data_IF_333610580082
#
_entry.id   IF_333610580082
#
_cell.length_a   1.000
_cell.length_b   1.000
_cell.length_c   1.000
_cell.angle_alpha   90.00
_cell.angle_beta   90.00
_cell.angle_gamma   90.00
#
_symmetry.space_group_name_H-M   'P 1'
#
loop_
_entity.id
_entity.type
_entity.pdbx_description
1 polymer ?
#
# COMPACT_ATOMS: atom_id res chain seq x y z
N UNK A 1 28.59 4.91 4.10
CA UNK A 1 26.89 4.36 4.30
C UNK A 1 26.01 4.63 3.48
N UNK A 2 24.96 5.81 3.08
CA UNK A 2 24.48 5.40 1.80
C UNK A 2 24.75 4.71 0.59
N UNK A 3 26.10 5.32 0.32
CA UNK A 3 26.37 4.54 -1.31
C UNK A 3 27.22 3.03 -1.25
N UNK A 4 27.34 2.92 -0.09
CA UNK A 4 27.38 1.38 0.43
C UNK A 4 26.32 0.44 0.13
N UNK A 5 25.22 0.72 1.08
CA UNK A 5 23.92 0.20 0.73
C UNK A 5 23.24 0.19 -0.78
N UNK A 6 23.61 1.36 -1.37
CA UNK A 6 23.39 1.49 -2.61
C UNK A 6 24.21 0.13 -3.34
N UNK A 7 25.31 0.27 -3.88
CA UNK A 7 26.09 -0.79 -4.15
C UNK A 7 26.11 -2.36 -3.23
N UNK A 8 25.38 -2.43 -2.46
CA UNK A 8 24.91 -4.25 -1.69
C UNK A 8 23.62 -4.19 -2.38
N UNK A 9 22.52 -3.38 -2.65
CA UNK A 9 21.42 -3.38 -2.94
C UNK A 9 21.90 -3.71 -4.53
N UNK A 10 21.86 -3.13 -5.05
CA UNK A 10 22.31 -3.43 -6.62
C UNK A 10 23.15 -4.79 -6.58
N UNK A 11 24.25 -4.96 -6.21
CA UNK A 11 25.05 -6.46 -5.50
C UNK A 11 23.58 -7.63 -5.41
N UNK A 12 23.06 -7.30 -5.19
CA UNK A 12 22.24 -8.45 -4.06
C UNK A 12 20.90 -8.94 -5.56
N UNK A 13 20.29 -7.51 -6.46
CA UNK A 13 19.66 -7.93 -7.32
C UNK A 13 20.39 -8.29 -8.80
N UNK A 14 21.48 -8.28 -8.90
CA UNK A 14 22.49 -8.97 -10.26
C UNK A 14 23.02 -10.24 -9.88
N UNK A 15 23.73 -10.18 -8.86
CA UNK A 15 24.76 -11.76 -8.45
C UNK A 15 23.45 -12.79 -7.56
N UNK A 16 24.09 -14.13 -7.83
CA UNK A 16 24.78 -14.53 -9.32
C UNK A 16 23.78 -14.63 -9.99
N UNK A 17 22.24 -14.67 -9.87
CA UNK A 17 21.68 -14.41 -11.28
C UNK A 17 20.92 -12.84 -10.72
N UNK A 18 20.19 -12.33 -11.66
CA UNK A 18 19.56 -11.52 -12.03
C UNK A 18 18.28 -11.27 -11.72
N UNK A 19 17.39 -10.56 -10.15
CA UNK A 19 16.35 -10.79 -9.77
C UNK A 19 15.98 -11.42 -9.14
N UNK A 20 15.21 -11.68 -7.89
CA UNK A 20 14.47 -12.01 -6.80
C UNK A 20 13.67 -13.14 -6.15
N UNK A 21 13.28 -14.21 -8.24
CA UNK A 21 12.60 -15.12 -8.23
C UNK A 21 12.78 -15.48 -9.42
N UNK A 22 12.28 -17.26 -9.16
CA UNK A 22 12.26 -18.35 -10.30
C UNK A 22 11.19 -18.84 -10.03
N UNK A 23 10.76 -19.48 -11.23
CA UNK A 23 9.66 -20.72 -11.01
C UNK A 23 10.73 -22.29 -11.12
N UNK A 24 9.43 -22.82 -10.15
CA UNK A 24 10.47 -24.33 -9.73
C UNK A 24 9.00 -25.17 -10.11
N UNK A 25 9.44 -26.22 -10.83
CA UNK A 25 8.22 -27.28 -11.01
C UNK A 25 8.28 -27.80 -8.89
N UNK A 26 6.83 -28.03 -9.29
CA UNK A 26 6.33 -28.57 -7.85
C UNK A 26 6.11 -30.63 -8.32
N UNK A 27 6.60 -30.94 -9.09
CA UNK A 27 6.45 -32.19 -9.40
C UNK A 27 7.22 -33.21 -10.23
N UNK A 28 7.57 -34.04 -10.15
CA UNK A 28 8.78 -34.82 -10.94
C UNK A 28 8.25 -34.80 -12.60
N UNK A 29 9.43 -34.69 -13.50
CA UNK A 29 9.39 -34.57 -14.25
C UNK A 29 10.93 -35.40 -14.87
N UNK A 30 11.24 -36.72 -14.63
CA UNK A 30 12.13 -36.99 -14.41
C UNK A 30 12.45 -38.31 -15.49
N UNK A 31 11.36 -38.95 -16.16
CA UNK A 31 10.90 -39.85 -17.08
C UNK A 31 10.04 -39.29 -17.57
N UNK A 32 9.73 -40.34 -18.57
CA UNK A 32 8.21 -40.80 -20.06
C UNK A 32 6.76 -40.21 -19.05
N UNK A 33 6.66 -41.60 -17.97
CA UNK A 33 5.60 -41.75 -17.53
C UNK A 33 5.26 -39.72 -16.80
N UNK A 34 6.34 -39.32 -16.46
CA UNK A 34 6.18 -37.88 -15.74
C UNK A 34 5.81 -36.73 -16.60
N UNK A 35 6.50 -36.93 -17.87
CA UNK A 35 6.43 -36.17 -19.06
C UNK A 35 5.23 -36.09 -19.36
N UNK A 36 4.47 -37.24 -19.38
CA UNK A 36 3.08 -37.86 -19.72
C UNK A 36 2.17 -37.13 -19.04
N UNK A 37 2.21 -37.32 -17.66
CA UNK A 37 1.08 -36.78 -16.67
C UNK A 37 1.47 -35.44 -17.04
N UNK A 38 2.54 -34.78 -16.68
CA UNK A 38 2.43 -32.95 -16.82
C UNK A 38 2.28 -32.49 -18.23
N UNK A 39 2.13 -33.05 -19.34
CA UNK A 39 1.59 -32.54 -20.26
C UNK A 39 0.79 -33.50 -21.34
N UNK A 40 1.43 -33.77 -22.09
CA UNK A 40 0.75 -34.45 -23.52
C UNK A 40 0.61 -36.01 -23.22
N UNK A 41 -0.08 -36.90 -23.11
CA UNK A 41 -1.49 -36.83 -23.10
C UNK A 41 -2.41 -36.87 -21.87
N UNK A 42 -1.67 -36.44 -20.41
CA UNK A 42 -2.62 -36.65 -19.21
C UNK A 42 -2.98 -35.47 -18.97
N UNK A 43 -2.54 -34.63 -18.58
CA UNK A 43 -2.93 -33.18 -18.83
C UNK A 43 -4.22 -32.98 -19.34
N UNK A 44 -4.57 -33.70 -20.13
CA UNK A 44 -6.27 -33.48 -20.83
C UNK A 44 -6.97 -33.98 -19.73
N UNK A 45 -6.47 -35.22 -19.07
CA UNK A 45 -8.15 -35.76 -17.83
C UNK A 45 -8.09 -34.45 -17.00
N UNK A 46 -7.06 -33.70 -16.38
CA UNK A 46 -7.44 -32.58 -15.53
C UNK A 46 -8.17 -31.28 -16.21
N UNK A 47 -8.00 -30.58 -17.65
CA UNK A 47 -8.79 -29.75 -18.63
C UNK A 47 -9.67 -30.20 -18.39
N UNK A 48 -10.50 -31.64 -19.10
CA UNK A 48 -12.30 -31.71 -18.85
C UNK A 48 -12.36 -31.92 -17.72
N UNK A 49 -11.82 -32.47 -16.64
CA UNK A 49 -12.62 -32.00 -15.45
C UNK A 49 -13.13 -30.41 -14.57
N UNK A 50 -12.12 -30.01 -15.62
CA UNK A 50 -12.00 -28.38 -15.59
C UNK A 50 -13.37 -27.87 -16.27
N UNK A 51 -13.06 -28.42 -17.57
CA UNK A 51 -14.65 -27.95 -18.21
C UNK A 51 -15.69 -28.60 -17.51
N UNK A 52 -15.90 -29.62 -17.16
CA UNK A 52 -16.98 -30.10 -16.12
C UNK A 52 -17.66 -29.46 -15.15
N UNK A 53 -16.51 -28.56 -14.34
CA UNK A 53 -16.64 -27.85 -12.85
C UNK A 53 -15.60 -27.04 -12.79
N UNK A 54 -16.00 -26.05 -13.48
CA UNK A 54 -14.70 -24.79 -13.28
C UNK A 54 -14.00 -24.33 -12.02
N UNK A 55 -15.14 -24.85 -10.70
CA UNK A 55 -14.48 -24.63 -9.78
C UNK A 55 -12.96 -26.06 -9.40
N UNK A 56 -13.07 -26.68 -9.50
CA UNK A 56 -12.01 -27.44 -9.84
C UNK A 56 -10.92 -27.33 -10.37
N UNK A 57 -10.38 -25.69 -11.00
CA UNK A 57 -9.29 -25.34 -11.11
C UNK A 57 -8.65 -24.99 -9.96
N UNK A 58 -9.09 -24.54 -8.44
CA UNK A 58 -8.83 -24.63 -7.61
C UNK A 58 -7.72 -25.46 -6.68
N UNK A 59 -7.92 -26.92 -7.27
CA UNK A 59 -7.77 -28.01 -7.07
C UNK A 59 -6.54 -28.56 -7.96
N UNK A 60 -6.61 -29.01 -9.32
CA UNK A 60 -5.85 -29.22 -10.58
C UNK A 60 -4.75 -28.09 -10.91
N UNK A 61 -4.76 -26.82 -10.43
CA UNK A 61 -3.88 -25.98 -10.98
C UNK A 61 -3.07 -25.06 -9.74
N UNK A 62 -2.69 -24.12 -9.93
CA UNK A 62 -1.97 -23.71 -8.92
C UNK A 62 -2.86 -22.32 -8.36
N UNK A 63 -4.03 -21.91 -9.21
CA UNK A 63 -4.46 -20.99 -9.45
C UNK A 63 -4.86 -20.69 -7.72
N UNK A 64 -5.26 -21.38 -6.64
CA UNK A 64 -5.44 -21.43 -5.82
C UNK A 64 -5.00 -20.78 -4.37
N UNK A 65 -3.46 -20.60 -5.05
CA UNK A 65 -2.35 -20.46 -4.18
C UNK A 65 -1.62 -19.23 -4.94
N UNK A 66 -1.82 -19.07 -6.11
CA UNK A 66 -1.41 -17.92 -7.17
C UNK A 66 -2.01 -16.46 -6.67
N UNK A 67 -1.53 -15.19 -6.94
CA UNK A 67 -1.76 -14.05 -6.75
C UNK A 67 -0.69 -13.53 -7.50
N UNK A 68 -1.02 -12.35 -8.27
CA UNK A 68 -1.22 -11.23 -9.00
C UNK A 68 -0.83 -10.36 -8.18
N UNK A 69 0.36 -9.51 -8.49
CA UNK A 69 0.65 -8.33 -7.97
C UNK A 69 1.28 -7.51 -9.26
N UNK A 70 -0.03 -6.30 -9.01
CA UNK A 70 0.27 -5.81 -10.37
C UNK A 70 -0.03 -4.34 -10.15
N UNK A 71 1.29 -3.46 -10.79
CA UNK A 71 1.07 -2.19 -11.17
C UNK A 71 1.71 -1.51 -12.42
N UNK A 72 1.28 -0.54 -12.61
CA UNK A 72 1.85 0.33 -13.65
C UNK A 72 2.85 1.25 -13.54
N UNK A 73 3.37 1.80 -12.47
CA UNK A 73 4.96 2.20 -12.01
C UNK A 73 4.43 3.36 -11.65
N UNK A 74 3.37 3.97 -11.54
CA UNK A 74 2.94 5.45 -11.19
C UNK A 74 3.27 5.86 -10.07
N UNK A 75 3.26 5.39 -9.00
CA UNK A 75 3.77 5.74 -7.80
C UNK A 75 4.38 5.10 -6.63
N UNK A 76 5.79 4.46 -7.48
CA UNK A 76 6.53 3.94 -6.83
C UNK A 76 7.18 4.30 -5.97
N UNK A 77 7.06 3.61 -4.29
CA UNK A 77 7.47 4.38 -2.74
C UNK A 77 7.41 5.73 -3.58
N UNK A 78 8.79 6.59 -2.72
CA UNK A 78 8.81 7.89 -3.28
C UNK A 78 9.57 8.45 -4.15
N UNK A 79 9.72 7.68 -4.86
CA UNK A 79 10.29 7.81 -6.29
C UNK A 79 9.05 8.39 -7.25
N UNK A 80 8.39 8.48 -6.94
CA UNK A 80 6.91 8.68 -8.03
C UNK A 80 6.43 7.79 -9.30
N UNK A 81 6.33 8.43 -10.52
CA UNK A 81 5.69 7.96 -11.76
C UNK A 81 7.35 7.56 -12.49
N UNK A 82 8.29 6.11 -12.31
CA UNK A 82 9.30 6.19 -12.78
C UNK A 82 8.90 4.71 -13.91
N UNK A 83 7.66 4.29 -14.12
CA UNK A 83 7.12 3.61 -15.52
C UNK A 83 7.31 2.03 -14.67
N UNK A 84 6.89 1.18 -15.68
CA UNK A 84 6.70 -0.13 -15.41
C UNK A 84 7.79 -0.86 -15.29
N UNK A 85 9.03 -0.82 -15.95
CA UNK A 85 10.37 -1.41 -16.12
C UNK A 85 10.95 -1.16 -14.52
N UNK A 86 11.08 0.12 -14.09
CA UNK A 86 11.62 0.30 -12.95
C UNK A 86 10.82 0.27 -11.88
N UNK A 87 9.69 0.31 -11.93
CA UNK A 87 8.92 -0.75 -11.09
C UNK A 87 9.21 -2.17 -10.33
N UNK A 88 9.24 -2.58 -11.40
CA UNK A 88 10.05 -4.00 -11.32
C UNK A 88 10.51 -4.72 -10.01
N UNK A 89 11.27 -4.22 -9.84
CA UNK A 89 12.57 -4.70 -8.65
C UNK A 89 11.55 -4.53 -7.27
N UNK A 90 10.50 -3.61 -7.10
CA UNK A 90 9.64 -3.46 -6.35
C UNK A 90 8.45 -4.54 -6.01
N UNK A 91 8.05 -4.92 -7.38
CA UNK A 91 7.30 -5.67 -7.36
C UNK A 91 7.80 -7.39 -7.24
N UNK A 92 8.86 -7.63 -7.68
CA UNK A 92 9.36 -8.33 -7.39
C UNK A 92 9.71 -9.02 -6.07
N UNK A 93 10.25 -7.82 -4.96
CA UNK A 93 10.61 -7.50 -3.29
C UNK A 93 8.59 -8.35 -2.96
N UNK A 94 7.67 -7.57 -3.76
CA UNK A 94 6.65 -7.86 -2.84
C UNK A 94 6.40 -9.57 -3.58
N UNK A 95 6.24 -10.19 -4.15
CA UNK A 95 6.36 -11.61 -4.60
C UNK A 95 7.19 -12.39 -3.32
N UNK A 96 8.75 -12.38 -3.05
CA UNK A 96 9.14 -12.87 -2.17
C UNK A 96 9.06 -12.55 -0.75
N UNK A 97 8.42 -11.34 -0.54
CA UNK A 97 7.86 -11.32 0.98
C UNK A 97 6.54 -12.19 1.01
N UNK A 98 5.22 -12.38 0.11
CA UNK A 98 3.97 -12.96 -0.02
C UNK A 98 4.72 -14.49 0.09
N UNK A 99 5.58 -15.20 -0.76
CA UNK A 99 6.04 -16.53 -0.54
C UNK A 99 6.92 -16.52 0.67
N UNK A 100 7.51 -15.73 1.51
CA UNK A 100 8.82 -15.92 2.72
C UNK A 100 7.36 -16.31 3.72
N UNK A 101 6.75 -15.14 4.04
CA UNK A 101 5.64 -15.00 5.13
C UNK A 101 4.30 -15.80 5.18
N UNK A 102 3.70 -15.82 3.80
CA UNK A 102 2.75 -16.36 3.50
C UNK A 102 2.54 -17.39 2.79
N UNK A 103 3.36 -18.33 2.22
CA UNK A 103 3.47 -19.25 1.70
C UNK A 103 2.16 -19.36 0.24
N UNK A 104 2.46 -17.87 0.01
CA UNK A 104 1.13 -17.26 -1.31
C UNK A 104 2.76 -17.14 -2.82
N UNK A 105 2.28 -18.13 -3.71
CA UNK A 105 2.57 -17.79 -4.73
C UNK A 105 2.70 -16.72 -5.42
N UNK A 106 3.25 -15.99 -5.98
CA UNK A 106 3.04 -14.55 -6.98
C UNK A 106 3.23 -14.64 -8.61
N UNK A 107 2.78 -14.06 -9.30
CA UNK A 107 3.40 -13.58 -10.73
C UNK A 107 3.46 -11.80 -10.36
N UNK A 108 4.26 -11.71 -10.60
CA UNK A 108 4.70 -9.94 -10.56
C UNK A 108 4.70 -9.29 -12.12
N UNK A 109 3.35 -8.34 -12.56
CA UNK A 109 2.79 -8.20 -13.89
C UNK A 109 2.99 -6.37 -13.68
N UNK A 110 4.03 -5.80 -14.70
CA UNK A 110 4.27 -4.20 -15.19
C UNK A 110 3.01 -4.26 -15.97
N UNK A 111 2.17 -3.32 -16.36
CA UNK A 111 1.83 -2.43 -17.32
C UNK A 111 1.83 -1.52 -17.69
N UNK A 112 2.45 -1.31 -18.63
CA UNK A 112 2.26 -0.37 -19.42
C UNK A 112 1.83 0.54 -19.97
N UNK A 113 0.56 1.35 -19.14
CA UNK A 113 -0.71 1.84 -19.39
C UNK A 113 -1.10 2.98 -18.15
N UNK A 114 -1.48 4.43 -18.26
CA UNK A 114 -1.58 5.01 -17.78
C UNK A 114 -3.03 5.32 -17.59
N UNK A 115 -3.77 4.74 -18.87
CA UNK A 115 -5.03 4.57 -18.91
C UNK A 115 -6.17 3.47 -17.79
N UNK A 116 -7.01 4.14 -17.70
CA UNK A 116 -7.97 3.75 -16.40
C UNK A 116 -8.76 2.13 -16.87
N UNK A 117 -9.01 2.59 -18.37
CA UNK A 117 -10.08 1.46 -18.76
C UNK A 117 -8.82 0.62 -19.59
N UNK A 118 -7.68 0.63 -20.10
CA UNK A 118 -7.27 -0.10 -20.53
C UNK A 118 -6.59 -1.11 -19.42
N UNK A 119 -6.32 -0.51 -18.03
CA UNK A 119 -5.45 -1.38 -17.31
C UNK A 119 -6.83 -2.11 -16.35
N UNK A 120 -7.88 -1.71 -16.59
CA UNK A 120 -8.77 -2.64 -15.65
C UNK A 120 -9.15 -3.62 -16.79
N UNK A 121 -9.46 -3.36 -17.96
CA UNK A 121 -9.71 -4.60 -18.88
C UNK A 121 -8.72 -5.28 -18.79
N UNK A 122 -6.82 -5.16 -19.25
CA UNK A 122 -6.14 -6.17 -19.02
C UNK A 122 -6.03 -6.99 -17.86
N UNK A 123 -6.11 -6.41 -16.73
CA UNK A 123 -6.49 -6.73 -15.29
C UNK A 123 -7.82 -8.12 -15.49
N UNK A 124 -8.90 -7.51 -15.83
CA UNK A 124 -9.81 -8.11 -15.04
C UNK A 124 -10.12 -9.47 -16.55
N UNK A 125 -9.62 -9.24 -17.38
CA UNK A 125 -8.96 -10.80 -18.36
C UNK A 125 -8.40 -12.04 -17.86
N UNK A 126 -7.15 -11.28 -16.85
CA UNK A 126 -6.56 -12.81 -16.44
C UNK A 126 -7.17 -13.01 -14.71
N UNK A 127 -8.38 -12.85 -14.70
CA UNK A 127 -9.24 -13.36 -13.65
C UNK A 127 -9.24 -15.03 -13.61
N UNK A 128 -9.36 -15.49 -14.77
CA UNK A 128 -9.64 -17.06 -14.59
C UNK A 128 -7.98 -17.65 -13.70
N UNK A 129 -6.74 -16.77 -14.08
CA UNK A 129 -5.34 -17.55 -14.10
C UNK A 129 -5.23 -16.95 -12.52
N UNK A 130 -5.73 -16.39 -11.92
CA UNK A 130 -5.46 -15.96 -10.47
C UNK A 130 -6.11 -16.22 -9.73
N UNK A 131 -5.78 -16.70 -7.85
CA UNK A 131 -6.64 -16.65 -7.21
C UNK A 131 -7.51 -15.50 -6.58
N UNK A 132 -6.29 -14.25 -6.33
CA UNK A 132 -6.71 -12.76 -5.87
C UNK A 132 -5.38 -11.74 -6.91
N UNK A 133 -5.77 -10.69 -6.65
CA UNK A 133 -5.54 -9.71 -7.40
C UNK A 133 -4.89 -8.48 -6.00
N UNK A 134 -3.49 -7.90 -5.75
CA UNK A 134 -2.52 -7.26 -5.32
C UNK A 134 -2.13 -6.32 -6.17
N UNK A 135 -3.18 -5.10 -6.01
CA UNK A 135 -2.90 -3.98 -6.90
C UNK A 135 -1.63 -2.89 -5.79
N UNK A 136 -0.42 -2.59 -6.90
CA UNK A 136 0.21 -1.79 -5.82
C UNK A 136 1.30 -0.91 -6.76
N UNK A 137 1.84 0.30 -6.50
CA UNK A 137 2.21 1.24 -6.69
C UNK A 137 1.51 2.25 -7.66
N UNK A 138 -0.03 2.35 -7.58
CA UNK A 138 -0.64 2.96 -8.67
C UNK A 138 -1.04 4.51 -8.32
N UNK A 139 -0.77 5.58 -8.65
CA UNK A 139 -1.12 6.93 -8.64
C UNK A 139 -2.73 7.11 -7.69
N UNK A 140 -2.63 7.82 -6.86
CA UNK A 140 -4.47 8.71 -6.72
C UNK A 140 -4.45 9.59 -7.91
N UNK A 141 -5.50 10.17 -8.12
CA UNK A 141 -6.83 9.54 -7.77
C UNK A 141 -7.07 8.38 -8.55
N UNK A 142 -6.32 7.91 -9.67
CA UNK A 142 -6.43 6.86 -10.56
C UNK A 142 -6.70 5.55 -9.57
N UNK A 143 -5.77 5.09 -8.59
CA UNK A 143 -6.09 3.54 -7.76
C UNK A 143 -7.09 3.31 -7.42
N UNK A 144 -8.10 4.32 -6.90
CA UNK A 144 -9.31 4.26 -6.71
C UNK A 144 -10.82 3.79 -7.49
N UNK A 145 -10.56 4.34 -8.57
CA UNK A 145 -11.53 4.19 -9.88
C UNK A 145 -11.24 2.88 -10.22
N UNK A 146 -9.49 2.28 -10.28
CA UNK A 146 -9.17 1.05 -10.85
C UNK A 146 -9.40 0.02 -9.88
N UNK A 147 -9.25 -0.21 -8.56
CA UNK A 147 -9.90 -0.82 -7.36
C UNK A 147 -11.27 -1.20 -7.72
N UNK A 148 -11.97 -0.70 -7.54
CA UNK A 148 -13.34 0.03 -7.58
C UNK A 148 -14.13 -0.95 -8.65
N UNK A 149 -13.72 -0.71 -9.91
CA UNK A 149 -14.46 -1.23 -10.92
C UNK A 149 -13.60 -2.47 -10.95
N UNK A 150 -12.20 -3.30 -10.24
CA UNK A 150 -11.78 -4.40 -11.12
C UNK A 150 -12.74 -5.50 -9.77
N UNK A 151 -12.89 -4.77 -8.44
CA UNK A 151 -14.07 -5.21 -7.48
C UNK A 151 -15.02 -5.47 -8.11
N UNK A 152 -15.99 -5.02 -8.57
CA UNK A 152 -17.20 -4.83 -9.41
C UNK A 152 -16.96 -6.04 -10.51
N UNK A 153 -16.24 -5.91 -10.95
CA UNK A 153 -15.76 -6.78 -12.14
C UNK A 153 -15.22 -8.06 -12.30
N UNK A 154 -14.83 -8.10 -11.53
CA UNK A 154 -13.70 -10.08 -11.07
C UNK A 154 -14.84 -10.83 -10.05
N UNK A 155 -14.66 -11.74 -9.91
CA UNK A 155 -15.34 -12.81 -9.30
C UNK A 155 -14.02 -13.49 -8.13
N UNK A 156 -12.76 -12.68 -8.22
CA UNK A 156 -11.59 -13.36 -7.11
C UNK A 156 -11.44 -11.80 -6.05
N UNK A 157 -10.74 -11.82 -5.18
CA UNK A 157 -10.58 -10.73 -4.29
C UNK A 157 -9.51 -9.47 -4.58
N UNK A 158 -9.81 -8.77 -4.68
CA UNK A 158 -9.15 -7.68 -5.57
C UNK A 158 -8.57 -6.57 -4.08
N UNK A 159 -7.23 -6.21 -4.09
CA UNK A 159 -6.93 -5.57 -2.76
C UNK A 159 -5.77 -4.37 -3.12
N UNK A 160 -5.61 -3.58 -2.74
CA UNK A 160 -4.39 -1.85 -3.27
C UNK A 160 -3.82 -2.46 -1.24
N UNK A 161 -2.47 -2.54 -1.79
CA UNK A 161 -2.07 -2.81 -0.44
C UNK A 161 -1.21 -1.10 -0.16
N UNK A 162 -1.02 -0.30 -0.97
CA UNK A 162 -0.46 0.97 -0.53
C UNK A 162 -1.85 1.71 -0.04
N UNK A 163 -3.38 1.00 0.04
CA UNK A 163 -4.54 1.72 0.37
C UNK A 163 -4.74 0.84 1.95
N UNK A 164 -5.08 -0.29 1.70
CA UNK A 164 -5.89 -1.32 3.02
C UNK A 164 -4.51 -1.72 3.47
N UNK A 165 -3.47 -2.18 2.76
CA UNK A 165 -2.50 -2.99 3.78
C UNK A 165 -1.97 -1.82 4.86
N UNK A 166 -1.56 -0.75 4.35
CA UNK A 166 -1.09 0.51 5.05
C UNK A 166 -2.11 1.06 6.00
N UNK A 167 -3.52 0.90 6.06
CA UNK A 167 -4.51 1.31 6.77
C UNK A 167 -4.43 0.15 7.52
N UNK A 168 -4.25 -0.83 7.75
CA UNK A 168 -4.75 -1.69 8.76
C UNK A 168 -3.27 -1.62 9.37
N UNK A 169 -2.00 -1.63 9.12
CA UNK A 169 -0.74 -1.35 9.94
C UNK A 169 -0.93 -0.05 10.92
N UNK A 170 -1.48 0.84 9.82
CA UNK A 170 -1.92 2.72 10.86
C UNK A 170 -2.82 2.59 11.84
N UNK A 171 -3.87 1.94 11.67
CA UNK A 171 -5.21 1.99 12.35
C UNK A 171 -4.62 0.71 13.99
N UNK A 172 -3.75 -0.46 13.49
CA UNK A 172 -3.04 -1.52 14.76
C UNK A 172 -2.15 -0.50 15.50
N UNK A 173 -1.67 0.02 14.67
CA UNK A 173 -0.39 0.81 15.50
C UNK A 173 -1.03 2.04 16.68
N UNK A 174 -1.96 2.71 15.70
CA UNK A 174 -3.05 4.12 16.44
C UNK A 174 -3.43 3.63 17.56
N UNK A 175 -4.42 2.28 17.86
CA UNK A 175 -5.02 1.29 18.78
C UNK A 175 -4.07 1.22 19.95
N UNK A 176 -2.72 0.67 19.67
CA UNK A 176 -1.66 0.94 20.81
C UNK A 176 -1.21 1.31 21.41
N UNK A 177 -1.03 2.27 20.31
CA UNK A 177 -0.47 3.88 21.30
C UNK A 177 -1.38 4.64 21.80
N UNK A 178 -2.49 4.72 21.16
CA UNK A 178 -3.45 5.27 22.10
C UNK A 178 -3.70 4.37 23.46
N UNK A 179 -3.92 3.40 23.77
CA UNK A 179 -3.90 2.40 24.88
C UNK A 179 -2.49 2.63 25.61
N UNK A 180 -1.09 2.77 25.02
CA UNK A 180 -0.23 3.51 26.44
C UNK A 180 0.10 5.11 26.48
N UNK A 181 -0.60 5.65 25.57
CA UNK A 181 -0.98 7.05 26.12
C UNK A 181 -2.28 7.91 27.02
N UNK A 182 -3.16 6.55 27.26
CA UNK A 182 -4.35 6.33 28.25
C UNK A 182 -5.08 7.19 27.46
N UNK A 183 -5.91 7.69 26.28
CA UNK A 183 -6.28 8.13 25.02
C UNK A 183 -7.03 6.99 24.58
N UNK A 184 -8.05 7.66 24.40
CA UNK A 184 -9.39 7.11 23.31
C UNK A 184 -9.84 7.31 21.88
N UNK A 185 -9.89 6.96 20.82
CA UNK A 185 -10.53 6.71 19.81
C UNK A 185 -10.80 8.24 19.26
N UNK A 186 -12.22 7.91 20.02
CA UNK A 186 -13.51 9.14 19.62
C UNK A 186 -13.12 10.58 20.75
N UNK A 187 -11.83 10.58 21.31
CA UNK A 187 -11.26 11.82 21.73
C UNK A 187 -10.34 12.74 21.67
N UNK A 188 -9.40 11.84 20.43
CA UNK A 188 -8.67 12.26 19.77
C UNK A 188 -8.73 13.59 18.34
N UNK A 189 -7.74 14.12 18.61
CA UNK A 189 -7.35 15.10 17.23
C UNK A 189 -6.44 14.44 16.31
N UNK A 190 -6.40 14.75 15.46
CA UNK A 190 -5.73 13.72 14.09
C UNK A 190 -5.12 14.97 13.54
N UNK A 191 -4.11 15.42 13.04
CA UNK A 191 -3.28 15.48 11.79
C UNK A 191 -2.82 14.52 11.11
N UNK A 192 -2.96 14.76 9.58
CA UNK A 192 -2.76 13.81 8.61
C UNK A 192 -1.95 14.89 7.58
N UNK A 193 -1.00 14.85 7.54
CA UNK A 193 -0.35 15.19 6.29
C UNK A 193 -0.18 14.22 5.05
N UNK A 194 -0.27 14.82 3.95
CA UNK A 194 -0.65 13.98 3.27
C UNK A 194 -1.99 13.90 2.59
N UNK A 195 -2.35 13.38 1.28
CA UNK A 195 -3.99 13.41 1.29
C UNK A 195 -4.30 12.55 -0.39
N UNK A 196 -3.08 11.15 -0.25
CA UNK A 196 -2.77 9.94 -1.44
C UNK A 196 -4.04 9.42 -0.50
N UNK A 197 -3.57 8.35 -2.05
CA UNK A 197 -4.35 6.95 -1.56
C UNK A 197 -4.35 6.22 0.62
N UNK A 198 -3.18 5.85 0.52
CA UNK A 198 -2.51 5.63 1.72
C UNK A 198 -3.26 6.59 2.83
N UNK A 199 -2.96 7.86 2.80
CA UNK A 199 -3.95 8.69 3.66
C UNK A 199 -5.14 8.72 4.06
N UNK A 200 -5.91 9.16 2.50
CA UNK A 200 -7.54 8.52 3.00
C UNK A 200 -7.91 7.45 2.92
N UNK A 201 -7.39 6.22 2.88
CA UNK A 201 -7.65 4.75 3.38
C UNK A 201 -7.24 4.75 4.58
N UNK A 202 -6.13 5.25 5.31
CA UNK A 202 -6.13 5.48 6.87
C UNK A 202 -7.20 6.07 7.82
N UNK A 203 -7.49 7.43 7.37
CA UNK A 203 -8.20 7.93 8.09
C UNK A 203 -9.31 7.53 7.66
N UNK A 204 -9.91 6.70 6.67
CA UNK A 204 -11.34 5.73 6.13
C UNK A 204 -11.68 4.77 7.66
N UNK A 205 -10.41 4.07 7.52
CA UNK A 205 -10.61 2.98 8.12
C UNK A 205 -10.75 3.61 9.97
N UNK A 206 -10.02 4.69 10.18
CA UNK A 206 -9.70 5.35 11.84
C UNK A 206 -11.12 5.58 11.70
N UNK A 207 -12.10 6.29 11.00
CA UNK A 207 -13.39 6.68 10.87
C UNK A 207 -14.17 5.55 11.39
N UNK A 208 -14.07 5.32 10.42
CA UNK A 208 -15.07 4.03 10.76
C UNK A 208 -14.90 2.88 12.37
N UNK A 209 -13.52 2.78 12.55
CA UNK A 209 -13.20 2.34 13.75
C UNK A 209 -13.89 3.38 15.02
N UNK A 210 -14.21 4.50 14.98
CA UNK A 210 -14.59 5.43 16.31
C UNK A 210 -14.02 6.89 16.04
N UNK A 211 -12.79 7.27 15.04
CA UNK A 211 -12.49 8.32 15.34
C UNK A 211 -13.59 9.17 14.73
N UNK A 212 -13.61 10.40 15.29
CA UNK A 212 -15.16 11.39 14.67
C UNK A 212 -14.06 12.49 13.43
N UNK A 213 -14.95 12.60 12.82
CA UNK A 213 -14.20 12.97 11.38
C UNK A 213 -14.10 14.24 11.41
N UNK A 214 -14.70 15.27 12.52
CA UNK A 214 -14.57 16.55 13.10
C UNK A 214 -13.36 16.60 13.99
N UNK A 215 -12.43 15.92 14.20
CA UNK A 215 -11.32 15.91 14.80
C UNK A 215 -10.57 15.60 13.60
N UNK A 216 -10.26 15.29 12.40
CA UNK A 216 -9.56 14.85 11.42
C UNK A 216 -9.19 16.32 10.63
N UNK A 217 -7.92 17.07 10.55
CA UNK A 217 -7.44 17.75 9.75
C UNK A 217 -6.61 17.05 8.65
N UNK A 218 -6.87 17.44 7.36
CA UNK A 218 -6.26 16.92 6.41
C UNK A 218 -5.45 18.28 5.85
N UNK A 219 -3.74 18.23 5.67
CA UNK A 219 -3.18 18.84 5.28
C UNK A 219 -2.23 18.15 3.76
N UNK A 220 -2.34 18.90 2.30
CA UNK A 220 -1.42 18.37 1.62
C UNK A 220 -0.76 19.56 1.23
N UNK A 221 -0.98 19.39 -0.07
CA UNK A 221 0.63 20.54 -0.95
C UNK A 221 0.28 22.04 -0.49
N UNK A 222 -1.01 21.84 -0.96
CA UNK A 222 -1.61 23.66 -1.16
C UNK A 222 -1.93 23.88 0.41
N UNK A 223 -1.84 23.02 1.33
CA UNK A 223 -2.13 23.37 2.66
C UNK A 223 -3.01 22.88 3.41
N UNK A 224 -3.82 23.12 4.60
CA UNK A 224 -5.28 22.89 4.90
C UNK A 224 -6.23 22.04 4.14
N UNK A 225 -6.83 21.20 3.99
CA UNK A 225 -7.82 20.83 3.12
C UNK A 225 -9.78 21.52 4.11
N UNK A 226 -9.72 22.86 3.50
CA UNK A 226 -11.10 23.41 4.44
C UNK A 226 -12.17 23.62 3.12
N UNK A 227 -13.14 24.17 3.88
CA UNK A 227 -14.80 24.22 3.02
C UNK A 227 -14.28 25.54 2.70
N UNK A 228 -14.67 25.07 0.81
CA UNK A 228 -14.23 26.28 0.20
C UNK A 228 -13.19 26.48 -0.39
N UNK A 229 -12.07 25.36 -0.45
CA UNK A 229 -10.88 25.44 -1.21
C UNK A 229 -11.16 25.04 -2.46
N UNK A 230 -10.70 25.58 -3.65
CA UNK A 230 -10.61 24.87 -4.84
C UNK A 230 -9.63 24.40 -5.39
N UNK A 231 -8.62 24.66 -5.13
CA UNK A 231 -7.33 23.75 -5.23
C UNK A 231 -7.03 22.62 -5.10
N UNK A 232 -6.77 21.74 -6.06
CA UNK A 232 -6.69 20.24 -6.13
C UNK A 232 -7.43 19.65 -5.20
N UNK A 233 -9.02 19.76 -5.53
CA UNK A 233 -9.74 19.13 -4.86
C UNK A 233 -10.39 18.13 -5.34
N UNK A 234 -10.65 16.75 -4.94
CA UNK A 234 -11.54 15.81 -5.59
C UNK A 234 -12.38 14.84 -4.44
N UNK A 235 -13.57 14.30 -5.33
CA UNK A 235 -14.56 14.03 -4.00
C UNK A 235 -13.86 13.07 -3.60
N UNK A 236 -12.99 12.25 -3.28
CA UNK A 236 -12.45 11.44 -2.21
C UNK A 236 -11.77 12.09 -1.22
N UNK A 237 -11.04 13.26 -1.49
CA UNK A 237 -10.84 14.37 0.02
C UNK A 237 -11.84 15.62 0.49
N UNK A 238 -12.35 16.21 -0.76
CA UNK A 238 -13.36 16.51 -0.42
C UNK A 238 -14.40 16.37 1.25
N UNK A 239 -14.30 14.84 1.45
CA UNK A 239 -14.95 14.72 2.74
C UNK A 239 -14.46 15.05 3.67
N UNK A 240 -13.27 15.17 4.06
CA UNK A 240 -12.23 15.51 5.00
C UNK A 240 -11.89 17.39 5.39
N UNK A 241 -12.95 18.26 4.34
CA UNK A 241 -12.71 19.90 4.15
C UNK A 241 -13.33 19.94 5.34
N UNK A 242 -12.57 20.18 6.38
CA UNK A 242 -13.00 21.29 7.82
C UNK A 242 -13.32 22.64 7.65
N UNK A 243 -14.16 23.43 8.62
CA UNK A 243 -14.47 24.85 8.88
C UNK A 243 -13.73 25.36 9.46
N UNK A 244 -12.39 25.66 8.97
CA UNK A 244 -11.53 26.11 9.81
C UNK A 244 -10.74 27.45 9.16
N UNK A 245 -9.92 28.36 10.32
CA UNK A 245 -8.84 29.40 9.78
C UNK A 245 -7.92 28.61 9.34
N UNK A 246 -7.39 27.74 9.46
CA UNK A 246 -5.97 27.10 9.70
C UNK A 246 -5.67 26.87 8.07
N UNK A 247 -4.70 27.23 7.80
CA UNK A 247 -4.04 27.49 6.19
C UNK A 247 -3.11 26.45 6.36
N UNK A 248 -1.88 26.20 6.70
CA UNK A 248 -1.04 25.44 7.14
C UNK A 248 -0.65 24.64 7.63
N UNK A 249 0.03 23.36 7.96
CA UNK A 249 0.93 22.61 8.56
C UNK A 249 0.30 22.94 10.67
N UNK A 250 1.45 24.26 10.36
CA UNK A 250 2.01 24.84 11.45
C UNK A 250 0.60 25.29 12.21
N UNK A 251 -0.41 26.02 11.43
CA UNK A 251 -1.90 26.08 11.83
C UNK A 251 -2.74 24.79 12.41
N UNK A 252 -2.52 23.74 12.00
CA UNK A 252 -3.14 22.42 12.21
C UNK A 252 -2.38 22.37 13.50
N UNK A 253 -1.53 21.82 13.53
CA UNK A 253 -0.62 20.81 14.86
C UNK A 253 -1.11 21.22 16.06
N UNK A 254 -1.55 22.30 16.65
CA UNK A 254 -1.62 22.96 18.13
C UNK A 254 -2.65 21.89 18.56
N UNK A 255 -2.40 21.61 19.83
CA UNK A 255 -2.82 20.57 20.55
C UNK A 255 -3.67 18.97 19.84
N UNK A 256 -2.85 18.74 19.04
CA UNK A 256 -3.16 17.19 17.93
C UNK A 256 -2.52 16.09 18.57
N UNK A 257 -3.55 15.01 18.76
CA UNK A 257 -2.66 13.93 19.89
C UNK A 257 -1.87 13.16 18.68
N UNK A 258 -2.47 13.05 17.75
CA UNK A 258 -1.63 12.14 16.95
C UNK A 258 -1.50 13.19 15.73
N UNK A 259 -0.22 12.91 14.54
CA UNK A 259 0.14 12.80 13.60
C UNK A 259 0.71 12.14 12.91
N UNK A 260 -0.59 11.88 11.65
CA UNK A 260 -0.54 10.80 10.22
C UNK A 260 0.41 11.39 9.35
N UNK A 261 1.91 11.26 9.36
CA UNK A 261 2.73 11.66 7.88
C UNK A 261 2.37 10.23 6.90
N UNK A 262 2.00 10.53 5.97
CA UNK A 262 1.99 9.96 4.77
C UNK A 262 1.92 10.95 3.66
N UNK A 263 3.19 11.72 3.38
CA UNK A 263 3.37 12.51 2.60
C UNK A 263 4.97 12.53 2.06
N UNK A 264 5.86 13.42 2.62
CA UNK A 264 7.06 13.79 1.96
C UNK A 264 8.09 14.05 3.53
N UNK A 265 9.23 13.98 2.93
CA UNK A 265 10.56 14.32 3.90
C UNK A 265 10.43 15.48 4.63
N UNK A 266 10.91 15.69 6.13
CA UNK A 266 10.94 16.35 6.85
C UNK A 266 10.11 17.40 6.66
N UNK A 267 8.92 17.35 6.64
CA UNK A 267 7.79 18.54 6.57
C UNK A 267 7.06 18.52 7.97
N UNK A 268 7.24 17.31 9.01
CA UNK A 268 7.05 17.79 10.36
C UNK A 268 8.80 18.72 11.23
N UNK A 269 8.27 19.87 11.23
CA UNK A 269 9.26 20.25 12.13
C UNK A 269 9.22 20.28 13.86
N UNK A 270 10.42 19.87 14.02
CA UNK A 270 10.55 19.47 15.86
C UNK A 270 9.80 20.86 16.63
N UNK A 271 10.25 22.13 15.96
CA UNK A 271 9.46 23.32 16.36
C UNK A 271 7.83 23.04 16.75
N UNK A 272 7.18 22.33 15.55
CA UNK A 272 5.70 22.30 15.66
C UNK A 272 5.62 21.77 16.93
N UNK A 273 6.10 20.38 17.21
CA UNK A 273 5.85 19.53 18.53
C UNK A 273 5.33 19.93 19.88
N UNK A 274 5.98 21.03 20.46
CA UNK A 274 5.55 21.75 21.51
C UNK A 274 4.81 22.34 21.23
N UNK A 275 3.67 22.39 20.44
CA UNK A 275 2.47 22.60 20.61
C UNK A 275 1.09 21.26 20.43
N UNK A 276 1.49 20.52 20.20
CA UNK A 276 0.66 18.58 19.96
C UNK A 276 0.37 18.66 21.65
N UNK A 277 -0.64 17.94 21.98
CA UNK A 277 -1.04 17.75 22.98
C UNK A 277 -0.06 16.32 23.94
N UNK A 278 -0.42 16.28 25.49
CA UNK A 278 0.47 15.79 26.17
C UNK A 278 0.49 14.44 25.72
N UNK A 279 1.65 13.37 26.04
CA UNK A 279 2.13 12.15 24.82
C UNK A 279 1.75 12.02 23.59
N UNK A 280 1.70 12.49 22.32
CA UNK A 280 1.67 12.92 21.29
C UNK A 280 1.61 11.41 20.09
N UNK A 281 1.47 10.57 19.32
CA UNK A 281 1.31 9.85 19.01
C UNK A 281 1.60 10.51 17.52
N UNK A 282 3.37 10.61 17.06
CA UNK A 282 3.78 10.75 15.53
C UNK A 282 4.41 9.40 15.20
N UNK A 283 3.17 9.40 13.46
CA UNK A 283 3.69 8.47 12.98
C UNK A 283 4.23 8.93 11.74
N UNK A 284 5.31 9.03 11.12
CA UNK A 284 6.25 9.66 10.28
C UNK A 284 6.72 8.59 8.95
N UNK A 285 5.56 8.18 8.52
CA UNK A 285 5.73 7.19 7.38
C UNK A 285 6.10 7.59 5.98
N UNK A 286 6.77 8.71 5.69
CA UNK A 286 7.36 8.48 4.66
C UNK A 286 8.75 7.37 4.26
N UNK A 287 8.90 7.79 2.97
CA UNK A 287 9.99 6.99 2.17
C UNK A 287 10.69 7.41 1.57
N UNK A 288 12.11 6.81 1.62
CA UNK A 288 12.85 6.43 2.26
C UNK A 288 13.03 7.49 3.60
N UNK A 289 13.31 8.83 3.49
CA UNK A 289 13.03 9.64 4.79
C UNK A 289 11.91 10.21 5.54
N UNK A 290 11.72 9.99 6.93
CA UNK A 290 10.20 10.08 7.37
C UNK A 290 9.89 11.80 7.59
N UNK A 291 8.54 12.23 7.53
CA UNK A 291 8.71 13.51 7.82
C UNK A 291 9.12 14.24 8.87
N UNK A 292 9.67 13.70 9.82
CA UNK A 292 10.55 13.79 11.24
C UNK A 292 11.24 12.12 11.24
N UNK A 293 12.48 12.66 11.89
CA UNK A 293 13.28 11.75 12.41
C UNK A 293 13.14 11.58 14.11
N UNK A 294 13.04 10.07 14.60
CA UNK A 294 12.61 9.97 15.98
C UNK A 294 13.54 10.53 16.66
N UNK A 295 14.89 10.65 16.65
CA UNK A 295 15.79 11.46 17.63
C UNK A 295 15.73 12.81 17.77
N UNK A 296 15.15 13.54 16.97
CA UNK A 296 14.63 14.81 16.45
C UNK A 296 13.42 15.26 17.07
N UNK A 297 12.55 14.33 17.29
CA UNK A 297 11.36 13.96 17.55
C UNK A 297 11.44 14.29 19.30
N UNK A 298 12.23 13.07 19.62
CA UNK A 298 12.49 12.94 20.80
C UNK A 298 13.09 14.08 21.61
N UNK A 299 14.12 15.26 21.43
CA UNK A 299 14.55 15.62 22.20
C UNK A 299 14.00 16.87 21.98
N UNK A 300 12.56 17.26 21.96
CA UNK A 300 11.27 18.44 21.92
C UNK A 300 10.23 17.62 22.39
N UNK A 301 10.05 16.26 22.22
CA UNK A 301 9.14 15.54 22.96
C UNK A 301 9.11 14.17 23.51
N UNK A 302 10.48 14.43 24.29
CA UNK A 302 10.72 12.94 25.04
C UNK A 302 9.39 12.36 25.73
N UNK A 303 8.39 12.60 25.53
CA UNK A 303 6.92 11.91 26.05
C UNK A 303 6.13 11.27 24.59
N UNK A 304 6.35 11.85 23.65
CA UNK A 304 6.03 11.05 22.33
C UNK A 304 6.09 9.79 21.85
N UNK A 305 5.01 9.01 20.84
CA UNK A 305 5.07 7.87 20.96
C UNK A 305 5.20 7.56 19.25
N UNK A 306 6.39 7.08 18.69
CA UNK A 306 6.91 7.50 17.57
C UNK A 306 6.96 6.20 16.70
N UNK A 307 6.17 6.53 15.75
CA UNK A 307 6.49 4.91 14.57
C UNK A 307 6.77 5.84 12.95
N UNK A 308 7.78 5.01 12.30
CA UNK A 308 7.90 5.14 11.23
C UNK A 308 7.87 3.82 10.15
N UNK A 309 7.98 4.48 9.05
CA UNK A 309 7.95 3.36 7.91
C UNK A 309 8.85 2.35 7.87
#
# INVERSE_FOLDING_TARGET
MADELDEAALRYHRYPNPGKLEIVATKNMVNQRDLALAYSPGVAAACREIDKNPAEARHLTARSNLVAVITNGTAVLGLGSIGPLASKPVMEGKAVLFKKFANVDVFDLELDTTDVDRFVDAVSLMGPSFGGINLEDIKAPECFEIETRLREKMNIPVFHDDQHGTAICVAAAIRNGLKIANKKLEDVKLVCSGAGAAALACLNLLVSMGLKKENVTVVDIEGVVYKGREALMDPYKSVYAQDTAARTLEDAIPGADIFLGLSAPRVLKPEFLVHMAESPFIMALANPEPEIKPELAMEVRPDAIIATG
#
